data_IF_285741321232
#
_entry.id   IF_285741321232
#
_cell.length_a   1.000
_cell.length_b   1.000
_cell.length_c   1.000
_cell.angle_alpha   90.00
_cell.angle_beta   90.00
_cell.angle_gamma   90.00
#
_symmetry.space_group_name_H-M   'P 1'
#
loop_
_entity.id
_entity.type
_entity.pdbx_description
1 polymer ?
#
# COMPACT_ATOMS: atom_id res chain seq x y z
N UNK A 1 -30.90 -16.97 48.54
CA UNK A 1 -30.24 -18.12 48.73
C UNK A 1 -29.46 -18.09 47.26
N UNK A 2 -27.89 -18.30 47.20
CA UNK A 2 -27.59 -18.05 45.52
C UNK A 2 -27.64 -19.68 45.18
N UNK A 3 -27.91 -19.63 43.81
CA UNK A 3 -27.91 -20.72 43.30
C UNK A 3 -26.44 -21.22 43.44
N UNK A 4 -26.33 -22.85 43.30
CA UNK A 4 -24.99 -23.36 42.91
C UNK A 4 -24.71 -23.47 41.41
N UNK A 5 -23.69 -22.96 41.41
CA UNK A 5 -22.99 -22.99 39.74
C UNK A 5 -22.66 -24.21 39.64
N UNK A 6 -22.71 -24.18 38.21
CA UNK A 6 -22.23 -25.62 37.52
C UNK A 6 -21.05 -25.62 37.20
N UNK A 7 -20.04 -26.93 37.35
CA UNK A 7 -19.07 -27.55 37.45
C UNK A 7 -18.74 -27.75 35.85
N UNK A 8 -19.42 -27.89 35.21
CA UNK A 8 -18.88 -28.04 33.86
C UNK A 8 -19.18 -26.86 33.00
N UNK A 9 -18.39 -26.34 32.13
CA UNK A 9 -17.88 -24.93 31.55
C UNK A 9 -17.65 -25.22 30.49
N UNK A 10 -18.69 -25.76 29.89
CA UNK A 10 -19.03 -25.20 28.16
C UNK A 10 -19.56 -23.86 28.07
N UNK A 11 -18.36 -22.93 27.77
CA UNK A 11 -18.44 -21.94 27.42
C UNK A 11 -19.34 -21.46 26.19
N UNK A 12 -19.64 -22.61 25.30
CA UNK A 12 -20.28 -22.46 24.20
C UNK A 12 -21.47 -22.05 24.50
N UNK A 13 -21.95 -23.11 25.69
CA UNK A 13 -23.76 -23.52 25.83
C UNK A 13 -24.43 -22.13 26.85
N UNK A 14 -23.14 -21.51 27.13
CA UNK A 14 -23.46 -20.59 28.26
C UNK A 14 -23.38 -19.32 27.58
N UNK A 15 -22.43 -18.98 26.48
CA UNK A 15 -22.23 -17.60 25.37
C UNK A 15 -23.97 -17.82 25.02
N UNK A 16 -24.66 -18.90 24.03
CA UNK A 16 -25.93 -19.16 24.07
C UNK A 16 -26.81 -18.73 24.55
N UNK A 17 -26.84 -19.18 26.05
CA UNK A 17 -28.07 -18.91 26.96
C UNK A 17 -28.01 -17.13 27.26
N UNK A 18 -27.03 -16.77 27.23
CA UNK A 18 -26.50 -15.02 27.41
C UNK A 18 -27.01 -14.56 26.13
N UNK A 19 -26.83 -15.15 25.15
CA UNK A 19 -27.12 -14.31 23.62
C UNK A 19 -29.04 -14.31 23.96
N UNK A 20 -29.57 -15.34 23.90
CA UNK A 20 -30.50 -15.46 24.14
C UNK A 20 -31.48 -14.47 25.19
N UNK A 21 -30.72 -14.61 26.44
CA UNK A 21 -30.89 -13.80 27.52
C UNK A 21 -31.13 -11.93 27.14
N UNK A 22 -29.90 -11.62 26.49
CA UNK A 22 -29.95 -10.22 25.75
C UNK A 22 -31.55 -9.76 25.03
N UNK A 23 -31.43 -11.04 23.72
CA UNK A 23 -32.18 -11.00 23.24
C UNK A 23 -33.91 -10.64 23.68
N UNK A 24 -33.99 -11.54 24.22
CA UNK A 24 -35.76 -12.12 25.14
C UNK A 24 -35.77 -10.50 26.29
N UNK A 25 -34.66 -9.91 26.57
CA UNK A 25 -35.11 -8.94 27.03
C UNK A 25 -34.72 -7.55 26.71
N UNK A 26 -34.31 -6.92 25.56
CA UNK A 26 -33.79 -6.26 24.46
C UNK A 26 -32.84 -5.65 25.49
N UNK A 27 -31.64 -6.31 25.79
CA UNK A 27 -30.63 -5.46 26.46
C UNK A 27 -29.62 -4.36 26.24
N UNK A 28 -30.02 -4.79 24.46
CA UNK A 28 -29.00 -3.51 23.72
C UNK A 28 -29.72 -2.36 23.73
N UNK A 29 -31.22 -2.46 23.52
CA UNK A 29 -31.98 -1.21 23.67
C UNK A 29 -32.34 -0.56 24.58
N UNK A 30 -32.56 -1.23 25.83
CA UNK A 30 -32.27 -0.61 27.35
C UNK A 30 -30.94 -0.32 27.50
N UNK A 31 -29.97 -0.80 27.16
CA UNK A 31 -28.61 -0.13 27.25
C UNK A 31 -28.49 1.15 27.01
N UNK A 32 -29.73 1.56 25.92
CA UNK A 32 -29.22 3.40 25.17
C UNK A 32 -31.03 3.84 25.90
N UNK A 33 -31.64 3.48 26.10
CA UNK A 33 -32.41 3.95 26.70
C UNK A 33 -32.19 4.51 28.16
N UNK A 34 -31.74 3.62 28.99
CA UNK A 34 -31.85 3.78 30.54
C UNK A 34 -30.54 5.07 30.71
N UNK A 35 -30.35 5.20 29.56
CA UNK A 35 -29.03 6.62 29.37
C UNK A 35 -29.56 7.99 28.36
N UNK A 36 -30.43 7.66 27.93
CA UNK A 36 -30.83 8.79 26.91
C UNK A 36 -30.55 9.70 27.78
N UNK A 37 -30.53 10.46 28.58
CA UNK A 37 -30.73 11.78 29.44
C UNK A 37 -28.99 12.05 29.75
N UNK A 38 -28.29 11.26 29.52
CA UNK A 38 -26.88 10.99 29.36
C UNK A 38 -25.98 11.33 28.48
N UNK A 39 -24.36 11.75 28.61
CA UNK A 39 -23.88 12.94 27.30
C UNK A 39 -23.79 11.58 26.13
N UNK A 40 -24.17 11.35 25.09
CA UNK A 40 -24.08 10.95 23.94
C UNK A 40 -22.16 10.59 23.50
N UNK A 41 -21.74 9.06 22.89
CA UNK A 41 -21.03 8.80 22.42
C UNK A 41 -21.20 7.85 21.43
N UNK A 42 -21.25 8.74 20.24
CA UNK A 42 -21.78 8.03 19.20
C UNK A 42 -20.78 7.34 18.52
N UNK A 43 -21.17 5.87 18.13
CA UNK A 43 -20.11 4.89 17.12
C UNK A 43 -20.76 4.69 16.09
N UNK A 44 -19.56 4.40 14.88
CA UNK A 44 -19.94 3.82 14.08
C UNK A 44 -18.78 2.98 13.29
N UNK A 45 -19.49 1.92 13.39
CA UNK A 45 -18.88 0.88 12.43
C UNK A 45 -17.54 1.08 11.29
N UNK A 46 -16.60 0.83 11.60
CA UNK A 46 -16.14 0.68 10.27
C UNK A 46 -16.01 -0.62 9.24
N UNK A 47 -16.94 -0.57 8.40
CA UNK A 47 -17.61 -1.88 8.19
C UNK A 47 -16.61 -2.78 7.38
N UNK A 48 -17.52 -3.80 7.33
CA UNK A 48 -16.55 -4.99 6.55
C UNK A 48 -17.07 -4.88 4.97
N UNK A 49 -16.25 -5.09 4.04
CA UNK A 49 -16.54 -5.53 3.12
C UNK A 49 -17.22 -6.78 2.75
N UNK A 50 -18.23 -7.15 2.35
CA UNK A 50 -19.63 -7.67 1.91
C UNK A 50 -19.02 -8.86 1.09
N UNK A 51 -18.26 -9.12 0.23
CA UNK A 51 -17.78 -9.82 -0.61
C UNK A 51 -16.91 -11.48 -0.11
N UNK A 52 -17.39 -11.72 1.14
CA UNK A 52 -16.60 -13.05 1.58
C UNK A 52 -17.04 -13.16 2.96
N UNK A 53 -16.66 -14.46 3.11
CA UNK A 53 -16.94 -15.01 4.39
C UNK A 53 -16.07 -14.45 5.80
N UNK A 54 -16.95 -14.35 6.99
CA UNK A 54 -16.06 -13.63 8.29
C UNK A 54 -14.94 -14.67 8.37
N UNK A 55 -14.32 -14.56 8.95
CA UNK A 55 -12.53 -16.10 9.43
C UNK A 55 -12.48 -15.25 11.08
N UNK A 56 -11.35 -16.04 11.65
CA UNK A 56 -10.77 -15.92 12.81
C UNK A 56 -10.70 -14.20 13.34
N UNK A 57 -10.03 -13.80 12.00
CA UNK A 57 -9.06 -12.02 12.14
C UNK A 57 -10.59 -11.58 12.42
N UNK A 58 -11.27 -11.68 12.09
CA UNK A 58 -12.31 -10.74 12.33
C UNK A 58 -13.32 -10.86 13.83
N UNK A 59 -12.70 -12.06 14.52
CA UNK A 59 -13.09 -11.61 15.83
C UNK A 59 -12.06 -10.59 16.78
N UNK A 60 -11.24 -10.46 16.43
CA UNK A 60 -10.04 -9.58 17.03
C UNK A 60 -10.82 -7.83 17.05
N UNK A 61 -11.51 -7.52 15.84
CA UNK A 61 -11.61 -6.40 15.32
C UNK A 61 -12.97 -6.40 16.03
N UNK A 62 -13.92 -7.15 15.51
CA UNK A 62 -15.61 -7.37 16.74
C UNK A 62 -15.50 -6.77 18.11
N UNK A 63 -14.18 -7.59 18.73
CA UNK A 63 -13.99 -7.59 20.38
C UNK A 63 -13.42 -6.07 20.22
N UNK A 64 -12.46 -5.67 19.93
CA UNK A 64 -11.77 -4.11 20.19
C UNK A 64 -13.23 -2.97 19.74
N UNK A 65 -14.05 -2.99 18.41
CA UNK A 65 -14.55 -2.47 18.41
C UNK A 65 -16.13 -2.33 19.51
N UNK A 66 -15.95 -3.44 20.26
CA UNK A 66 -17.69 -3.75 20.85
C UNK A 66 -17.04 -3.25 22.22
N UNK A 67 -15.47 -3.22 22.69
CA UNK A 67 -14.94 -2.89 23.76
C UNK A 67 -15.14 -1.25 24.42
N UNK A 68 -15.01 -0.77 23.28
CA UNK A 68 -15.28 0.89 23.88
C UNK A 68 -16.51 1.51 23.80
N UNK A 69 -17.42 1.19 23.05
CA UNK A 69 -18.75 1.56 23.26
C UNK A 69 -19.35 1.03 24.48
N UNK A 70 -18.96 -0.63 24.89
CA UNK A 70 -19.63 -0.97 26.01
C UNK A 70 -18.58 -0.32 27.14
N UNK A 71 -17.70 0.19 27.40
CA UNK A 71 -16.56 0.92 28.48
C UNK A 71 -17.58 2.30 28.65
N UNK A 72 -17.49 2.74 27.23
CA UNK A 72 -18.51 4.19 27.33
C UNK A 72 -19.92 4.02 28.14
N UNK A 73 -20.56 2.76 27.59
CA UNK A 73 -21.99 2.72 28.41
C UNK A 73 -22.26 2.52 29.88
N UNK A 74 -20.96 1.57 30.24
CA UNK A 74 -21.17 1.54 32.00
C UNK A 74 -20.68 2.74 32.31
N UNK A 75 -19.87 3.66 32.00
CA UNK A 75 -19.54 5.30 32.52
C UNK A 75 -20.98 6.21 32.03
N UNK A 76 -22.01 5.52 31.64
CA UNK A 76 -22.87 6.81 31.94
C UNK A 76 -23.61 7.01 30.33
N UNK A 77 -22.80 6.88 29.50
CA UNK A 77 -23.16 7.22 28.24
C UNK A 77 -24.31 6.89 27.67
N UNK A 78 -24.79 7.51 27.02
CA UNK A 78 -25.96 6.84 25.69
C UNK A 78 -25.17 6.89 24.50
N UNK A 79 -25.21 5.85 23.69
CA UNK A 79 -24.13 4.89 22.82
C UNK A 79 -24.71 4.51 21.68
N UNK A 80 -25.40 5.24 21.12
CA UNK A 80 -25.81 4.80 19.61
C UNK A 80 -24.65 4.06 18.71
N UNK A 81 -24.59 2.82 18.40
CA UNK A 81 -23.98 2.34 17.11
C UNK A 81 -24.35 1.83 16.18
N UNK A 82 -23.53 2.57 15.40
CA UNK A 82 -24.67 2.44 13.81
C UNK A 82 -23.55 1.07 13.10
N UNK A 83 -24.12 0.32 12.55
CA UNK A 83 -23.59 -0.95 11.64
C UNK A 83 -23.63 -0.66 10.66
N UNK A 84 -22.87 -0.88 9.60
CA UNK A 84 -22.59 -0.47 8.02
C UNK A 84 -22.00 -1.47 6.90
N UNK A 85 -22.32 -1.40 5.96
CA UNK A 85 -21.95 -2.02 5.06
C UNK A 85 -20.54 -1.80 3.94
N UNK A 86 -19.69 -2.33 3.72
CA UNK A 86 -19.05 -1.67 2.70
C UNK A 86 -19.19 -2.53 1.32
N UNK A 87 -19.77 -2.16 0.47
CA UNK A 87 -20.23 -2.44 -0.87
C UNK A 87 -19.96 -2.23 -2.74
N UNK A 88 -18.76 -1.73 -2.28
CA UNK A 88 -18.29 -1.30 -3.47
C UNK A 88 -16.78 -1.19 -3.43
N UNK A 89 -16.02 -0.56 -5.01
CA UNK A 89 -14.92 -0.70 -5.46
C UNK A 89 -14.35 -2.15 -5.66
N UNK A 90 -12.74 -2.26 -5.41
CA UNK A 90 -12.05 -3.28 -6.52
C UNK A 90 -12.39 -4.52 -5.58
N UNK A 91 -12.69 -4.77 -4.34
CA UNK A 91 -12.82 -6.10 -4.10
C UNK A 91 -14.39 -6.69 -4.38
N UNK A 92 -15.24 -6.02 -4.50
CA UNK A 92 -16.45 -6.49 -5.12
C UNK A 92 -16.74 -6.54 -6.71
N UNK A 93 -15.39 -5.89 -7.24
CA UNK A 93 -15.77 -5.87 -8.62
C UNK A 93 -14.92 -7.35 -9.15
N UNK A 94 -13.51 -7.86 -8.03
CA UNK A 94 -13.10 -8.60 -8.61
C UNK A 94 -13.58 -10.08 -8.29
N UNK A 95 -14.42 -10.09 -7.23
CA UNK A 95 -14.97 -11.26 -6.80
C UNK A 95 -16.04 -11.60 -8.16
N UNK A 96 -16.52 -10.26 -8.91
CA UNK A 96 -17.83 -10.41 -9.93
C UNK A 96 -17.05 -11.26 -10.90
N UNK A 97 -16.31 -10.42 -11.28
CA UNK A 97 -14.84 -10.94 -12.43
C UNK A 97 -14.97 -12.43 -12.46
N UNK A 98 -14.23 -12.99 -11.20
CA UNK A 98 -14.12 -14.39 -11.01
C UNK A 98 -15.49 -14.85 -11.34
N UNK A 99 -16.64 -14.68 -10.42
CA UNK A 99 -18.02 -15.54 -10.92
C UNK A 99 -18.76 -15.46 -12.26
N UNK A 100 -18.03 -14.45 -12.93
CA UNK A 100 -18.37 -14.20 -14.31
C UNK A 100 -17.50 -14.68 -15.35
N UNK A 101 -16.03 -15.05 -14.94
CA UNK A 101 -14.99 -14.91 -15.59
C UNK A 101 -14.43 -14.75 -16.23
N UNK A 102 -14.70 -13.22 -16.41
CA UNK A 102 -13.89 -12.34 -17.15
C UNK A 102 -12.34 -12.08 -16.07
N UNK A 103 -12.09 -11.29 -17.15
CA UNK A 103 -10.41 -10.99 -16.85
C UNK A 103 -10.69 -9.63 -17.40
N UNK A 104 -10.29 -8.73 -16.43
CA UNK A 104 -9.91 -7.26 -16.66
C UNK A 104 -11.13 -6.61 -17.21
N UNK A 105 -10.58 -5.56 -17.66
CA UNK A 105 -11.38 -4.26 -17.76
C UNK A 105 -12.21 -4.03 -19.17
N UNK A 106 -10.95 -4.02 -20.17
CA UNK A 106 -11.64 -5.01 -21.35
C UNK A 106 -12.81 -5.72 -21.60
N UNK A 107 -12.69 -6.89 -20.86
CA UNK A 107 -13.68 -7.92 -20.92
C UNK A 107 -15.17 -7.37 -20.04
N UNK A 108 -14.78 -6.46 -19.10
CA UNK A 108 -15.97 -6.16 -18.32
C UNK A 108 -16.79 -4.66 -19.49
N UNK A 109 -16.34 -4.17 -19.86
CA UNK A 109 -16.79 -3.49 -21.05
C UNK A 109 -17.54 -3.74 -22.43
N UNK A 110 -17.17 -5.03 -22.32
CA UNK A 110 -17.70 -5.45 -23.54
C UNK A 110 -18.99 -6.53 -22.65
N UNK A 111 -19.17 -6.83 -21.20
CA UNK A 111 -20.19 -7.06 -20.74
C UNK A 111 -20.89 -6.37 -20.99
N UNK A 112 -20.81 -5.18 -20.57
CA UNK A 112 -21.62 -3.75 -20.59
C UNK A 112 -21.54 -3.72 -18.93
N UNK A 113 -21.56 -2.48 -19.03
CA UNK A 113 -20.96 -1.65 -17.25
C UNK A 113 -22.51 -1.89 -16.53
N UNK A 114 -23.85 -1.38 -17.23
CA UNK A 114 -25.06 -1.95 -16.25
C UNK A 114 -25.15 -2.81 -15.63
N UNK A 115 -25.24 -4.31 -16.59
CA UNK A 115 -25.42 -5.42 -16.02
C UNK A 115 -24.46 -6.05 -15.36
N UNK A 116 -23.40 -5.28 -14.96
CA UNK A 116 -21.74 -5.98 -14.66
C UNK A 116 -21.75 -5.32 -12.95
N UNK A 117 -22.57 -3.83 -13.08
CA UNK A 117 -22.81 -3.24 -11.77
C UNK A 117 -24.31 -3.74 -11.14
N UNK A 118 -25.43 -4.47 -11.58
CA UNK A 118 -26.42 -4.84 -11.05
C UNK A 118 -25.60 -6.67 -10.65
N UNK A 119 -24.55 -7.14 -11.31
CA UNK A 119 -24.02 -8.56 -10.64
C UNK A 119 -23.35 -7.68 -9.10
N UNK A 120 -22.97 -6.76 -9.58
CA UNK A 120 -21.81 -6.29 -8.29
C UNK A 120 -22.80 -6.20 -6.78
N UNK A 121 -23.69 -5.23 -6.95
CA UNK A 121 -24.69 -5.11 -6.13
C UNK A 121 -25.79 -5.82 -5.42
N UNK A 122 -25.87 -6.82 -6.26
CA UNK A 122 -26.54 -8.58 -6.02
C UNK A 122 -25.47 -9.51 -5.15
N UNK A 123 -24.23 -9.27 -5.57
CA UNK A 123 -23.27 -10.26 -5.27
C UNK A 123 -22.75 -9.88 -3.61
N UNK A 124 -22.91 -8.31 -3.21
CA UNK A 124 -22.86 -8.16 -2.06
C UNK A 124 -23.30 -8.30 -0.80
N UNK A 125 -24.69 -8.79 -0.86
CA UNK A 125 -25.77 -9.65 -0.21
C UNK A 125 -25.52 -11.22 -0.27
N UNK A 126 -24.89 -11.51 -0.97
CA UNK A 126 -24.54 -13.33 -0.59
C UNK A 126 -24.06 -13.37 0.79
N UNK A 127 -23.00 -12.74 1.81
CA UNK A 127 -22.52 -13.51 2.66
C UNK A 127 -23.66 -12.64 3.76
N UNK A 128 -24.10 -11.45 3.68
CA UNK A 128 -24.93 -10.78 4.68
C UNK A 128 -25.34 -11.63 5.86
N UNK A 129 -26.03 -12.62 5.80
CA UNK A 129 -26.50 -13.58 6.68
C UNK A 129 -25.40 -13.86 7.68
N UNK A 130 -24.31 -14.65 7.00
CA UNK A 130 -23.26 -15.22 7.75
C UNK A 130 -22.43 -13.95 8.68
N UNK A 131 -22.66 -12.59 8.32
CA UNK A 131 -21.85 -11.76 8.93
C UNK A 131 -22.70 -11.50 10.15
N UNK A 132 -24.17 -11.38 9.82
CA UNK A 132 -24.79 -11.03 11.24
C UNK A 132 -24.81 -12.04 12.12
N UNK A 133 -24.85 -13.45 11.74
CA UNK A 133 -24.50 -14.76 12.29
C UNK A 133 -23.75 -14.39 13.31
N UNK A 134 -22.26 -14.23 12.51
CA UNK A 134 -21.28 -14.11 13.25
C UNK A 134 -21.08 -12.66 14.02
N UNK A 135 -21.44 -11.67 13.90
CA UNK A 135 -21.83 -10.90 14.54
C UNK A 135 -22.49 -10.86 15.99
N UNK A 136 -23.47 -11.74 16.18
CA UNK A 136 -23.56 -11.93 17.37
C UNK A 136 -23.36 -12.98 18.27
N UNK A 137 -22.74 -14.49 17.59
CA UNK A 137 -21.91 -15.17 17.81
C UNK A 137 -20.96 -14.75 18.40
N UNK A 138 -19.89 -13.51 18.35
CA UNK A 138 -19.21 -12.88 19.25
C UNK A 138 -19.79 -11.63 19.71
N UNK A 139 -21.10 -11.64 20.22
CA UNK A 139 -22.06 -10.76 20.73
C UNK A 139 -21.61 -9.21 20.98
N UNK A 140 -21.09 -9.41 19.22
CA UNK A 140 -21.00 -7.78 19.21
C UNK A 140 -21.98 -6.73 19.14
N UNK A 141 -22.65 -5.56 19.53
CA UNK A 141 -23.74 -4.97 19.89
C UNK A 141 -23.43 -3.65 18.75
N UNK A 142 -24.22 -3.63 17.46
CA UNK A 142 -24.38 -2.79 16.58
C UNK A 142 -26.02 -2.92 16.15
N UNK A 143 -26.67 -1.40 15.74
CA UNK A 143 -28.11 -1.86 15.02
C UNK A 143 -27.63 -1.75 13.68
N UNK A 144 -28.01 -3.38 13.74
CA UNK A 144 -27.68 -4.35 12.30
C UNK A 144 -29.24 -3.91 10.88
N UNK A 145 -30.39 -3.50 12.13
CA UNK A 145 -31.48 -3.39 11.14
C UNK A 145 -31.38 -1.82 10.30
N UNK A 146 -30.47 -1.20 11.09
CA UNK A 146 -30.58 0.24 10.11
C UNK A 146 -29.25 0.49 9.92
N UNK A 147 -28.59 -0.50 8.82
CA UNK A 147 -26.96 -0.43 8.89
C UNK A 147 -27.27 0.95 7.87
N UNK A 148 -26.06 1.78 7.70
CA UNK A 148 -25.35 2.41 6.62
C UNK A 148 -24.86 1.59 5.29
N UNK A 149 -25.03 1.62 4.11
CA UNK A 149 -24.96 1.12 2.69
C UNK A 149 -24.04 1.82 2.04
N UNK A 150 -22.92 1.76 1.92
CA UNK A 150 -22.10 2.68 1.06
C UNK A 150 -22.39 2.71 -0.51
N UNK A 151 -22.96 2.44 -1.12
CA UNK A 151 -23.61 2.30 -2.05
C UNK A 151 -24.70 2.76 -2.45
N UNK A 152 -25.41 3.46 -1.26
CA UNK A 152 -26.69 3.79 -0.73
C UNK A 152 -26.75 4.97 -1.47
N UNK A 153 -27.73 5.89 -2.30
CA UNK A 153 -27.69 7.26 -2.74
C UNK A 153 -27.69 8.05 -1.51
N UNK A 154 -28.27 8.22 -0.58
CA UNK A 154 -28.01 8.74 0.62
C UNK A 154 -26.66 9.06 1.43
N UNK A 155 -25.58 7.60 1.47
CA UNK A 155 -24.47 7.88 2.25
C UNK A 155 -23.93 8.45 0.83
N UNK A 156 -23.84 8.55 -0.22
CA UNK A 156 -23.34 9.03 -1.67
C UNK A 156 -23.13 10.43 -0.86
N UNK A 157 -24.67 10.85 -1.08
CA UNK A 157 -24.89 12.52 -1.31
C UNK A 157 -24.41 12.94 0.22
N UNK A 158 -24.39 12.66 1.09
CA UNK A 158 -23.83 12.53 2.25
C UNK A 158 -21.60 12.61 1.97
N UNK A 159 -21.26 12.01 1.36
CA UNK A 159 -19.58 11.89 1.02
C UNK A 159 -19.68 13.41 0.10
N UNK A 160 -20.47 13.29 -1.07
CA UNK A 160 -20.17 14.81 -1.82
C UNK A 160 -20.23 16.02 -0.97
N UNK A 161 -21.22 16.27 -0.06
CA UNK A 161 -21.59 17.10 0.69
C UNK A 161 -20.22 17.59 1.60
N UNK A 162 -19.61 16.47 2.11
CA UNK A 162 -18.10 16.58 2.54
C UNK A 162 -17.07 17.20 2.09
N UNK A 163 -17.22 16.31 0.56
CA UNK A 163 -15.90 16.79 -0.19
C UNK A 163 -15.74 18.22 -0.84
N UNK A 164 -17.48 18.58 -0.92
CA UNK A 164 -18.03 19.95 -1.72
C UNK A 164 -17.54 21.56 -0.21
N UNK A 165 -17.76 20.63 0.93
CA UNK A 165 -17.38 21.92 2.09
C UNK A 165 -15.88 21.72 2.44
N UNK A 166 -15.02 20.47 1.83
CA UNK A 166 -13.82 20.67 2.10
C UNK A 166 -12.98 21.48 0.67
N UNK A 167 -13.57 21.40 0.02
CA UNK A 167 -13.58 21.92 -1.52
C UNK A 167 -13.79 23.70 -1.27
N UNK A 168 -14.53 24.48 -0.91
CA UNK A 168 -15.17 25.07 -0.30
C UNK A 168 -14.28 26.21 0.57
N UNK A 169 -13.47 25.17 1.54
CA UNK A 169 -12.42 26.21 2.39
C UNK A 169 -11.31 25.76 1.86
N UNK A 170 -10.84 25.35 0.40
CA UNK A 170 -9.91 25.45 -0.53
C UNK A 170 -8.55 24.28 0.11
N UNK A 171 -8.90 23.81 1.31
CA UNK A 171 -8.18 22.65 1.61
C UNK A 171 -8.00 21.21 0.73
N UNK A 172 -9.01 21.00 -0.32
CA UNK A 172 -8.57 20.10 -1.80
C UNK A 172 -7.69 20.63 -2.85
N UNK A 173 -6.71 20.02 -2.60
CA UNK A 173 -5.75 20.73 -4.04
C UNK A 173 -5.55 19.37 -4.96
N UNK A 174 -4.86 19.53 -6.30
CA UNK A 174 -4.20 18.70 -7.18
C UNK A 174 -2.85 19.10 -7.02
N UNK A 175 -2.13 17.77 -6.75
CA UNK A 175 -0.92 17.31 -5.92
C UNK A 175 -0.79 15.96 -6.42
N UNK A 176 0.96 15.49 -6.29
CA UNK A 176 1.77 14.41 -6.91
C UNK A 176 1.88 13.74 -5.93
N UNK A 177 2.00 12.50 -5.94
CA UNK A 177 2.29 11.50 -5.08
C UNK A 177 2.51 9.75 -5.79
N UNK A 178 3.57 9.42 -5.10
CA UNK A 178 4.28 8.32 -5.11
C UNK A 178 3.47 7.22 -4.81
N UNK A 179 3.01 6.35 -6.18
CA UNK A 179 1.77 5.05 -5.40
C UNK A 179 2.10 3.55 -6.26
N UNK A 180 2.30 2.33 -5.49
CA UNK A 180 2.07 1.38 -6.13
C UNK A 180 0.81 1.41 -7.01
N UNK A 181 0.91 0.71 -8.76
CA UNK A 181 0.00 0.88 -9.72
C UNK A 181 -0.15 -0.40 -9.90
N UNK A 182 -1.19 -0.74 -9.90
CA UNK A 182 -1.33 -2.17 -10.62
C UNK A 182 -1.94 -2.33 -12.23
N UNK A 183 -1.32 -2.62 -13.42
CA UNK A 183 -1.68 -2.13 -14.68
C UNK A 183 -2.27 -3.54 -15.22
N UNK A 184 -2.70 -4.26 -14.44
CA UNK A 184 -4.31 -5.45 -14.77
C UNK A 184 -5.70 -4.19 -14.26
N UNK A 185 -5.44 -4.09 -12.99
CA UNK A 185 -6.45 -3.19 -12.54
C UNK A 185 -6.82 -1.79 -13.25
N UNK A 186 -5.73 -1.48 -13.41
CA UNK A 186 -5.21 0.25 -13.70
C UNK A 186 -5.84 1.28 -12.70
N UNK A 187 -5.53 0.39 -11.76
CA UNK A 187 -5.72 1.39 -9.91
C UNK A 187 -4.36 1.85 -9.41
N UNK A 188 -4.41 2.63 -8.40
CA UNK A 188 -2.77 2.42 -7.83
C UNK A 188 -3.77 1.39 -6.65
N UNK A 189 -2.96 0.90 -5.88
CA UNK A 189 -2.75 0.08 -4.58
C UNK A 189 -2.49 0.83 -3.36
N UNK A 190 -3.24 0.06 -2.54
CA UNK A 190 -3.27 1.21 -0.90
C UNK A 190 -2.00 -0.02 -0.11
N UNK A 191 -0.90 0.86 0.58
CA UNK A 191 0.20 0.07 1.47
C UNK A 191 -0.62 -1.05 1.85
N UNK A 192 -2.16 -1.87 1.99
CA UNK A 192 -2.42 -2.68 2.53
C UNK A 192 -2.49 -3.97 1.54
N UNK A 193 -3.06 -3.92 0.50
CA UNK A 193 -2.82 -4.80 -0.71
C UNK A 193 -1.61 -5.14 -1.38
N UNK A 194 -0.55 -3.66 -0.98
CA UNK A 194 0.79 -4.21 -1.46
C UNK A 194 1.18 -5.39 -0.63
N UNK A 195 1.07 -5.22 0.97
CA UNK A 195 1.94 -5.50 1.73
C UNK A 195 1.33 -7.52 1.90
N UNK A 196 0.18 -7.59 0.96
CA UNK A 196 -0.26 -9.11 0.72
C UNK A 196 0.11 -9.53 -0.16
N UNK A 197 0.84 -9.22 -1.08
CA UNK A 197 1.15 -9.59 -2.59
C UNK A 197 3.10 -9.90 -2.85
N UNK A 198 3.70 -9.67 -1.71
CA UNK A 198 5.19 -10.04 -1.61
C UNK A 198 5.32 -11.44 -2.12
N UNK A 199 6.92 -11.43 -2.67
CA UNK A 199 6.67 -13.12 -3.38
C UNK A 199 8.30 -12.52 -3.78
N UNK A 200 9.06 -13.53 -3.32
CA UNK A 200 10.06 -13.64 -3.78
C UNK A 200 10.16 -14.26 -5.13
N UNK A 201 10.80 -13.42 -6.07
CA UNK A 201 11.02 -14.00 -7.79
C UNK A 201 12.13 -13.64 -7.91
N UNK A 202 12.71 -14.14 -9.22
CA UNK A 202 14.03 -14.38 -10.05
C UNK A 202 13.94 -12.87 -11.36
N UNK A 203 14.51 -12.25 -10.63
CA UNK A 203 14.58 -11.00 -11.92
C UNK A 203 16.17 -10.97 -12.71
N UNK A 204 16.01 -10.75 -13.78
CA UNK A 204 17.70 -10.21 -14.53
C UNK A 204 17.52 -8.57 -14.11
N UNK A 205 18.84 -8.81 -13.41
CA UNK A 205 19.33 -7.24 -13.29
C UNK A 205 20.20 -6.70 -14.35
N UNK A 206 20.48 -5.37 -14.40
CA UNK A 206 21.00 -4.87 -15.67
C UNK A 206 22.16 -3.57 -14.96
N UNK A 207 23.58 -4.00 -14.90
CA UNK A 207 24.23 -2.59 -14.62
C UNK A 207 24.95 -1.96 -16.08
N UNK A 208 24.51 -0.60 -15.68
CA UNK A 208 24.24 0.35 -17.08
C UNK A 208 25.61 1.37 -16.90
N UNK A 209 25.81 1.38 -17.99
CA UNK A 209 27.07 2.22 -18.30
C UNK A 209 26.53 3.71 -18.25
N UNK A 210 27.02 5.10 -17.39
CA UNK A 210 26.62 6.11 -17.84
C UNK A 210 27.84 7.16 -18.18
N UNK A 211 27.99 7.74 -19.14
CA UNK A 211 29.41 8.33 -19.57
C UNK A 211 29.79 9.67 -18.81
N UNK A 212 30.68 9.12 -17.88
CA UNK A 212 31.01 10.98 -17.55
C UNK A 212 31.16 12.24 -18.20
N UNK A 213 30.65 13.13 -18.17
CA UNK A 213 30.89 14.53 -18.37
C UNK A 213 32.46 14.92 -18.64
N UNK A 214 33.26 15.25 -19.37
CA UNK A 214 34.66 15.38 -19.87
C UNK A 214 35.69 14.23 -19.54
N UNK A 215 35.01 13.53 -18.74
CA UNK A 215 35.70 12.42 -18.81
C UNK A 215 35.73 11.02 -19.67
N UNK A 216 36.65 10.18 -19.78
CA UNK A 216 36.77 9.08 -19.99
C UNK A 216 36.60 8.11 -19.31
N UNK A 217 35.33 8.02 -18.68
CA UNK A 217 34.95 7.16 -17.54
C UNK A 217 33.25 6.77 -17.79
N UNK A 218 33.01 6.20 -17.19
CA UNK A 218 31.65 5.64 -16.45
C UNK A 218 31.18 5.45 -15.39
N UNK A 219 30.34 6.19 -14.78
CA UNK A 219 29.14 5.34 -13.51
C UNK A 219 28.55 4.25 -13.89
N UNK A 220 28.78 2.76 -12.84
CA UNK A 220 28.13 2.10 -13.48
C UNK A 220 27.01 1.93 -12.13
N UNK A 221 25.76 1.90 -12.72
CA UNK A 221 24.66 1.85 -12.04
C UNK A 221 23.89 0.97 -12.06
N UNK A 222 23.33 -0.07 -10.69
CA UNK A 222 22.58 -1.31 -11.16
C UNK A 222 21.06 -1.16 -10.94
N UNK A 223 20.26 -1.87 -11.40
CA UNK A 223 18.81 -1.88 -11.67
C UNK A 223 18.17 -3.57 -12.09
N UNK A 224 16.99 -3.52 -10.90
CA UNK A 224 16.34 -4.37 -11.16
C UNK A 224 15.06 -4.33 -12.38
N UNK A 225 14.84 -3.13 -12.38
CA UNK A 225 13.92 -2.45 -13.69
C UNK A 225 14.74 -1.91 -14.43
N UNK A 226 15.14 -2.30 -15.49
CA UNK A 226 15.56 -1.52 -16.40
C UNK A 226 14.64 -0.79 -17.38
N UNK A 227 13.44 -1.26 -17.64
CA UNK A 227 12.28 -0.23 -18.17
C UNK A 227 12.12 0.99 -17.60
N UNK A 228 12.80 1.40 -16.54
CA UNK A 228 12.52 2.64 -15.96
C UNK A 228 13.81 3.41 -16.59
N UNK A 229 14.94 2.75 -16.90
CA UNK A 229 15.75 4.04 -17.36
C UNK A 229 15.48 4.86 -18.59
N UNK A 230 14.69 5.20 -19.56
CA UNK A 230 14.12 5.75 -20.37
C UNK A 230 14.04 7.17 -19.47
N UNK A 231 13.34 6.97 -18.65
CA UNK A 231 13.02 8.25 -17.71
C UNK A 231 14.10 8.49 -16.15
N UNK A 232 15.34 8.42 -16.71
CA UNK A 232 16.30 8.50 -15.66
C UNK A 232 16.86 10.08 -15.96
N UNK A 233 16.85 10.47 -14.63
CA UNK A 233 17.00 12.46 -14.76
C UNK A 233 18.55 12.52 -13.84
N UNK A 234 18.69 11.35 -12.71
CA UNK A 234 20.12 11.61 -12.12
C UNK A 234 20.20 9.92 -11.92
N UNK A 235 21.90 10.52 -10.61
CA UNK A 235 22.32 9.02 -10.33
C UNK A 235 22.41 8.97 -8.70
N UNK A 236 22.28 8.17 -7.67
CA UNK A 236 22.53 8.57 -6.52
C UNK A 236 23.01 7.70 -5.73
N UNK A 237 23.97 8.37 -4.78
CA UNK A 237 25.27 7.77 -3.99
C UNK A 237 25.35 7.84 -2.97
N UNK A 238 25.70 7.23 -1.97
CA UNK A 238 25.46 6.80 -0.33
C UNK A 238 27.16 7.95 0.11
N UNK A 239 26.60 9.33 0.82
CA UNK A 239 27.47 10.20 0.75
C UNK A 239 28.58 10.11 1.90
N UNK A 240 27.88 9.02 2.56
CA UNK A 240 29.63 8.53 4.32
C UNK A 240 30.25 7.27 3.27
N UNK A 241 29.46 6.62 2.54
CA UNK A 241 30.13 5.45 2.19
C UNK A 241 31.65 5.54 0.58
N UNK A 242 32.34 4.83 0.53
CA UNK A 242 34.03 4.73 -0.26
C UNK A 242 33.54 3.90 -1.70
N UNK A 243 34.05 5.48 -2.36
CA UNK A 243 34.08 4.69 -3.60
C UNK A 243 35.25 4.86 -4.71
N UNK A 244 35.64 4.03 -6.02
CA UNK A 244 36.59 4.00 -6.54
C UNK A 244 36.43 4.19 -8.06
N UNK A 245 37.21 5.26 -8.27
CA UNK A 245 37.75 5.04 -9.82
C UNK A 245 38.58 3.80 -10.18
N UNK A 246 37.95 3.18 -11.05
CA UNK A 246 39.09 1.83 -11.45
C UNK A 246 38.95 1.77 -13.03
N UNK A 247 40.20 1.56 -13.40
CA UNK A 247 40.25 0.90 -15.04
C UNK A 247 40.80 -0.61 -14.69
N UNK A 248 39.59 -1.11 -15.39
CA UNK A 248 39.22 -2.47 -15.39
C UNK A 248 40.25 -3.00 -16.32
N UNK A 249 39.98 -4.34 -16.92
CA UNK A 249 40.47 -5.48 -17.51
C UNK A 249 39.95 -5.11 -19.14
N UNK A 250 38.27 -4.95 -18.78
CA UNK A 250 38.44 -4.72 -20.07
C UNK A 250 37.99 -3.36 -20.81
N UNK A 251 38.63 -2.77 -20.50
CA UNK A 251 39.56 -1.25 -21.28
C UNK A 251 38.96 0.01 -20.49
N UNK A 252 37.84 -0.11 -20.22
CA UNK A 252 37.36 0.68 -19.14
C UNK A 252 37.73 1.23 -18.26
N UNK A 253 37.45 2.50 -17.59
CA UNK A 253 37.49 3.78 -16.42
C UNK A 253 35.98 3.31 -15.81
N UNK A 254 35.90 3.38 -14.68
CA UNK A 254 34.79 2.82 -13.93
C UNK A 254 34.48 3.90 -12.57
N UNK A 255 33.33 4.60 -11.92
CA UNK A 255 33.18 4.98 -10.69
C UNK A 255 32.52 3.97 -9.99
N UNK A 256 32.46 3.55 -8.93
CA UNK A 256 31.31 2.47 -8.12
C UNK A 256 32.04 2.75 -6.82
N UNK A 257 31.27 1.84 -6.01
CA UNK A 257 31.29 1.45 -4.45
C UNK A 257 32.58 0.63 -4.63
N UNK A 258 33.62 1.30 -3.44
CA UNK A 258 34.55 0.08 -3.14
C UNK A 258 34.40 -1.61 -2.80
N UNK A 259 33.45 -1.42 -1.81
CA UNK A 259 32.83 -2.63 -0.79
C UNK A 259 32.28 -3.60 -2.10
N UNK A 260 31.94 -3.24 -3.19
CA UNK A 260 31.37 -4.13 -4.49
C UNK A 260 32.26 -3.90 -6.10
N UNK A 261 33.65 -3.63 -5.56
CA UNK A 261 34.73 -4.02 -7.06
C UNK A 261 34.58 -5.43 -7.13
N UNK A 262 35.11 -6.26 -6.29
CA UNK A 262 35.05 -7.63 -5.99
C UNK A 262 33.97 -8.42 -6.96
N UNK A 263 32.69 -8.16 -6.27
CA UNK A 263 31.62 -8.86 -6.82
C UNK A 263 31.15 -8.65 -8.43
N UNK A 264 31.48 -7.26 -8.88
CA UNK A 264 31.56 -6.67 -10.05
C UNK A 264 32.07 -6.97 -11.15
N UNK A 265 33.36 -6.52 -10.44
CA UNK A 265 34.41 -6.84 -11.57
C UNK A 265 35.30 -7.69 -11.52
N UNK A 266 35.07 -8.25 -10.29
CA UNK A 266 36.36 -9.72 -9.95
C UNK A 266 36.26 -10.44 -11.29
N UNK A 267 35.02 -11.15 -11.77
CA UNK A 267 34.99 -12.02 -12.96
C UNK A 267 35.20 -11.43 -14.27
N UNK A 268 36.08 -10.35 -14.01
CA UNK A 268 36.93 -10.03 -15.65
C UNK A 268 38.69 -10.21 -15.32
N UNK A 269 38.64 -10.92 -14.39
CA UNK A 269 40.15 -11.13 -14.34
C UNK A 269 40.71 -12.42 -14.35
N UNK A 270 42.00 -12.43 -15.23
CA UNK A 270 42.64 -13.61 -16.20
C UNK A 270 43.52 -14.20 -14.90
N UNK A 271 44.31 -15.40 -15.79
CA UNK A 271 45.29 -15.86 -14.68
C UNK A 271 46.70 -14.78 -15.06
N UNK A 272 46.36 -14.10 -16.06
CA UNK A 272 48.00 -13.11 -16.26
C UNK A 272 46.93 -11.76 -16.06
N UNK A 273 46.29 -11.27 -15.93
CA UNK A 273 45.55 -9.75 -15.84
C UNK A 273 44.71 -9.61 -14.54
N UNK A 274 44.76 -8.77 -13.36
CA UNK A 274 44.18 -8.43 -12.42
C UNK A 274 42.73 -7.81 -13.17
N UNK A 275 41.46 -8.44 -12.16
CA UNK A 275 40.24 -7.89 -12.55
C UNK A 275 40.50 -6.16 -13.06
N UNK A 276 40.79 -5.38 -12.17
CA UNK A 276 40.61 -4.19 -12.03
C UNK A 276 42.01 -3.46 -11.31
N UNK A 277 42.41 -1.86 -12.06
CA UNK A 277 43.35 -1.13 -11.25
C UNK A 277 42.77 0.17 -10.11
N UNK A 278 42.80 0.13 -9.15
CA UNK A 278 42.03 1.72 -8.34
C UNK A 278 43.14 2.53 -8.81
N UNK A 279 42.69 3.39 -9.44
CA UNK A 279 43.18 4.80 -9.65
C UNK A 279 42.67 5.91 -8.57
N UNK A 280 41.59 6.03 -8.10
CA UNK A 280 41.42 7.13 -7.32
C UNK A 280 40.49 6.77 -6.08
N UNK A 281 40.40 6.84 -4.81
CA UNK A 281 39.53 6.77 -3.79
C UNK A 281 38.60 8.25 -3.37
N UNK A 282 37.07 7.84 -3.22
CA UNK A 282 37.04 9.13 -2.84
C UNK A 282 35.65 9.04 -1.67
N UNK A 283 35.14 9.57 -1.31
CA UNK A 283 33.79 9.84 -0.37
C UNK A 283 32.31 10.06 -1.31
N UNK A 284 31.76 9.15 -1.37
CA UNK A 284 30.03 9.39 -2.06
C UNK A 284 29.78 10.91 -1.88
N UNK A 285 30.27 11.95 -1.49
CA UNK A 285 29.89 13.53 -0.90
C UNK A 285 30.79 13.88 -2.03
N UNK A 286 31.56 13.56 -2.62
CA UNK A 286 32.74 13.92 -3.37
C UNK A 286 32.31 14.16 -4.74
N UNK A 287 31.69 13.37 -4.78
CA UNK A 287 30.81 13.06 -6.57
C UNK A 287 29.49 13.73 -6.52
N UNK A 288 29.22 14.02 -5.52
CA UNK A 288 27.96 14.74 -5.47
C UNK A 288 27.80 16.28 -7.09
N UNK A 289 26.92 16.15 -7.89
CA UNK A 289 26.81 17.41 -8.36
C UNK A 289 27.66 16.93 -9.91
N UNK A 290 28.45 15.77 -9.77
CA UNK A 290 29.37 15.34 -11.36
C UNK A 290 28.22 14.92 -12.14
N UNK A 291 28.30 15.82 -12.91
CA UNK A 291 27.85 15.57 -14.74
C UNK A 291 27.83 14.45 -15.25
N UNK A 292 26.60 13.34 -16.23
CA UNK A 292 26.82 12.40 -16.95
C UNK A 292 25.73 12.74 -18.29
N UNK A 293 26.43 11.91 -19.08
CA UNK A 293 25.75 12.41 -20.60
C UNK A 293 24.42 11.51 -20.32
N UNK A 294 22.96 12.14 -20.61
CA UNK A 294 21.78 10.81 -20.29
C UNK A 294 21.70 9.76 -21.38
N UNK A 295 21.40 8.59 -21.36
CA UNK A 295 21.43 7.37 -22.42
C UNK A 295 20.65 7.29 -23.04
N UNK A 296 19.25 8.26 -22.99
CA UNK A 296 18.45 8.47 -23.83
C UNK A 296 17.69 10.08 -24.52
N UNK A 297 18.01 10.40 -25.82
CA UNK A 297 17.84 11.96 -25.52
C UNK A 297 16.07 12.29 -25.17
N UNK A 298 15.06 11.30 -25.02
CA UNK A 298 13.42 11.80 -24.74
C UNK A 298 13.97 12.43 -23.18
N UNK A 299 14.62 12.07 -22.10
CA UNK A 299 14.37 12.14 -20.67
C UNK A 299 15.51 13.59 -20.82
N UNK A 300 16.48 14.04 -21.36
CA UNK A 300 16.83 15.24 -22.08
C UNK A 300 15.92 16.65 -21.87
N UNK A 301 15.25 16.40 -23.44
CA UNK A 301 14.22 16.82 -24.02
C UNK A 301 13.49 17.41 -23.00
N UNK A 302 12.85 16.97 -22.06
CA UNK A 302 12.02 17.11 -21.10
C UNK A 302 12.83 18.01 -20.16
N UNK A 303 13.85 17.76 -20.30
CA UNK A 303 14.54 18.53 -18.85
C UNK A 303 14.80 20.01 -19.37
N UNK A 304 15.63 20.20 -20.95
CA UNK A 304 15.65 21.37 -21.67
C UNK A 304 14.28 22.22 -21.58
N UNK A 305 13.28 21.73 -22.48
CA UNK A 305 11.73 22.17 -22.56
C UNK A 305 11.07 22.59 -20.94
N UNK A 306 11.47 22.00 -19.92
CA UNK A 306 10.97 22.73 -18.58
C UNK A 306 13.05 23.78 -17.68
N UNK A 307 13.53 23.84 -18.62
CA UNK A 307 14.70 24.78 -18.23
C UNK A 307 14.93 23.73 -16.63
N UNK A 308 15.22 22.71 -16.64
CA UNK A 308 15.74 22.01 -15.01
C UNK A 308 16.60 21.29 -15.43
N UNK A 309 17.30 21.17 -14.56
CA UNK A 309 19.41 20.50 -14.43
C UNK A 309 18.30 19.38 -14.45
N UNK A 310 19.31 18.30 -15.15
CA UNK A 310 19.52 17.01 -14.29
C UNK A 310 20.67 16.38 -14.88
N UNK A 311 20.63 14.83 -15.16
CA UNK A 311 21.91 14.35 -15.55
C UNK A 311 23.10 14.16 -14.55
N UNK A 312 23.40 14.44 -13.09
CA UNK A 312 24.25 14.46 -12.41
C UNK A 312 23.88 13.71 -11.28
N UNK A 313 25.31 13.17 -10.57
CA UNK A 313 24.77 12.38 -9.37
C UNK A 313 24.23 13.24 -7.86
N UNK A 314 23.19 12.45 -7.04
CA UNK A 314 22.80 12.77 -6.17
C UNK A 314 23.13 12.44 -4.69
N UNK A 315 23.26 12.59 -3.24
CA UNK A 315 23.39 12.01 -2.61
C UNK A 315 21.89 11.27 -1.65
N UNK A 316 22.13 10.24 -1.26
CA UNK A 316 21.42 9.80 0.10
C UNK A 316 21.92 8.62 0.33
N UNK A 317 21.02 8.44 1.62
CA UNK A 317 21.44 7.31 2.82
C UNK A 317 21.03 5.86 2.75
N UNK A 318 20.11 5.90 1.79
CA UNK A 318 19.08 5.03 1.40
C UNK A 318 20.05 3.52 0.49
N UNK A 319 21.45 4.90 -0.03
CA UNK A 319 22.04 3.58 -0.99
C UNK A 319 22.59 2.85 -0.35
N UNK A 320 22.52 1.57 -0.59
CA UNK A 320 23.20 0.38 0.39
C UNK A 320 24.39 -0.78 -0.66
N UNK A 321 25.23 -0.67 0.14
CA UNK A 321 26.82 -1.64 0.11
C UNK A 321 26.01 -3.28 -0.01
N UNK A 322 25.00 -3.55 0.35
CA UNK A 322 24.66 -4.97 0.22
C UNK A 322 24.75 -5.59 -1.23
N UNK A 323 24.34 -4.98 -2.44
CA UNK A 323 24.27 -5.62 -3.72
C UNK A 323 24.42 -4.62 -4.48
N UNK A 324 24.72 -4.71 -6.20
CA UNK A 324 24.52 -3.74 -7.09
C UNK A 324 26.12 -3.52 -7.42
N UNK A 325 25.94 -2.03 -7.43
CA UNK A 325 26.97 -1.06 -8.06
C UNK A 325 27.82 -0.34 -6.57
N UNK A 326 26.14 -0.08 -5.52
CA UNK A 326 26.39 1.32 -4.82
C UNK A 326 26.05 2.61 -5.64
N UNK A 327 25.79 2.02 -6.96
CA UNK A 327 24.96 3.59 -7.52
C UNK A 327 23.72 3.23 -8.08
N UNK A 328 22.70 4.21 -7.92
CA UNK A 328 21.21 3.78 -8.09
C UNK A 328 21.22 5.14 -9.00
N UNK A 329 20.13 4.37 -10.03
CA UNK A 329 19.85 5.51 -10.88
C UNK A 329 18.26 6.01 -10.38
N UNK A 330 17.72 7.27 -10.64
CA UNK A 330 16.65 7.94 -10.33
C UNK A 330 15.57 8.25 -11.61
N UNK A 331 14.75 7.95 -10.94
CA UNK A 331 13.50 8.13 -11.70
C UNK A 331 12.50 8.42 -10.93
N UNK A 332 12.02 9.49 -10.79
CA UNK A 332 11.25 9.97 -9.70
C UNK A 332 9.91 9.38 -9.87
N UNK A 333 9.26 9.30 -10.93
CA UNK A 333 7.82 8.78 -11.07
C UNK A 333 7.92 7.40 -10.96
N UNK A 334 8.65 6.74 -10.71
CA UNK A 334 8.87 5.03 -10.38
C UNK A 334 9.79 4.63 -9.12
N UNK A 335 9.40 5.42 -7.98
CA UNK A 335 10.11 5.01 -6.67
C UNK A 335 10.07 6.42 -6.04
N UNK A 336 9.31 5.82 -4.55
CA UNK A 336 9.25 6.85 -3.32
C UNK A 336 10.33 7.68 -3.43
N UNK A 337 11.25 6.62 -3.06
CA UNK A 337 13.01 7.32 -2.79
C UNK A 337 13.77 7.59 -3.73
N UNK A 338 13.05 7.50 -4.75
CA UNK A 338 13.94 8.82 -6.21
C UNK A 338 13.13 9.96 -6.25
N UNK A 339 12.00 9.66 -5.85
CA UNK A 339 11.17 11.24 -5.82
C UNK A 339 11.59 12.05 -4.59
N UNK A 340 12.10 11.68 -3.26
CA UNK A 340 12.31 12.18 -2.28
C UNK A 340 14.03 13.29 -2.11
N UNK A 341 14.76 12.09 -2.96
CA UNK A 341 16.38 12.61 -3.95
C UNK A 341 15.96 13.74 -4.61
#
# INVERSE_FOLDING_TARGET
MYKKVSTNLNFVDREKETEKFWDDNHIFEKSMENRKEGPTYTFYDGPPTANGKPHIGHVLTRVIKDMIPRYRTMKGYMVPRKAGWDTHGLPVELEVEKLLGLNGKEQIEEYGMEPFIKKCKESVWKYKGMWEDFSGTVGFWADMENPYVTYDDNFIESEWWALKTIWDKKLLYKGFKIVPYCPRCGTPLSSQEVAQGYKAVKERSAIVRFKVVGEDAYFLAWTTTPWTLPSNVALCVNPNDTYCKVKAADGYTYYMAEALLDTVLGKLATEDEKAYEVLETMKGADLEYKEYEPLYECAKAIADKQRKKGFFVTCDTYVTMSDGTGIVHIAPAFGEDDANV
#
